data_IF_492813112073
#
_entry.id   IF_492813112073
#
_cell.length_a   1.000
_cell.length_b   1.000
_cell.length_c   1.000
_cell.angle_alpha   90.00
_cell.angle_beta   90.00
_cell.angle_gamma   90.00
#
_symmetry.space_group_name_H-M   'P 1'
#
loop_
_entity.id
_entity.type
_entity.pdbx_description
1 polymer ?
#
# COMPACT_ATOMS: atom_id res chain seq x y z
N UNK A 1 -43.20 -3.11 -0.10
CA UNK A 1 -42.17 -1.44 0.32
C UNK A 1 -41.16 -1.88 1.35
N UNK A 2 -41.18 -3.07 2.44
CA UNK A 2 -40.00 -3.62 2.87
C UNK A 2 -38.99 -4.58 1.96
N UNK A 3 -39.40 -5.15 1.52
CA UNK A 3 -38.80 -5.86 0.66
C UNK A 3 -37.71 -4.90 -0.80
N UNK A 4 -38.13 -3.52 -1.51
CA UNK A 4 -37.33 -2.57 -1.87
C UNK A 4 -36.77 -1.89 -1.42
N UNK A 5 -36.45 -1.74 0.24
CA UNK A 5 -35.45 -0.95 0.84
C UNK A 5 -34.33 -2.31 1.78
N UNK A 6 -34.87 -3.22 1.56
CA UNK A 6 -34.19 -4.42 1.82
C UNK A 6 -32.81 -4.73 0.19
N UNK A 7 -33.56 -4.85 -0.83
CA UNK A 7 -32.94 -4.98 -1.84
C UNK A 7 -32.06 -3.32 -1.89
N UNK A 8 -32.57 -2.75 -2.25
CA UNK A 8 -31.52 -1.14 -2.15
C UNK A 8 -30.28 -1.18 -0.87
N UNK A 9 -30.96 -1.53 0.31
CA UNK A 9 -29.55 -1.73 1.33
C UNK A 9 -28.37 -2.64 0.84
N UNK A 10 -28.99 -4.03 0.56
CA UNK A 10 -28.09 -4.98 -0.11
C UNK A 10 -27.12 -4.61 -0.83
N UNK A 11 -27.90 -3.59 -2.11
CA UNK A 11 -26.90 -3.71 -3.28
C UNK A 11 -25.83 -2.38 -2.70
N UNK A 12 -26.45 -1.17 -1.90
CA UNK A 12 -25.54 -0.69 -1.35
C UNK A 12 -24.17 -1.10 -0.73
N UNK A 13 -24.52 -2.03 0.12
CA UNK A 13 -23.45 -2.81 1.17
C UNK A 13 -22.63 -3.92 -0.13
N UNK A 14 -22.93 -4.37 -1.27
CA UNK A 14 -22.42 -5.00 -2.13
C UNK A 14 -21.07 -3.86 -2.94
N UNK A 15 -21.82 -3.11 -3.59
CA UNK A 15 -20.96 -1.39 -4.21
C UNK A 15 -19.64 -1.43 -3.39
N UNK A 16 -20.10 -0.99 -1.85
CA UNK A 16 -19.29 -0.72 -1.15
C UNK A 16 -17.96 -1.65 -1.04
N UNK A 17 -18.23 -2.55 -0.91
CA UNK A 17 -17.58 -3.61 -0.51
C UNK A 17 -16.46 -4.21 -1.43
N UNK A 18 -17.12 -3.98 -2.96
CA UNK A 18 -16.31 -4.02 -4.30
C UNK A 18 -15.49 -3.06 -4.88
N UNK A 19 -15.97 -2.06 -4.44
CA UNK A 19 -14.77 -0.99 -4.03
C UNK A 19 -13.87 -0.67 -3.45
N UNK A 20 -14.14 -1.32 -1.66
CA UNK A 20 -12.82 -1.12 -1.17
C UNK A 20 -12.34 -2.62 -1.42
N UNK A 21 -12.24 -3.94 -1.79
CA UNK A 21 -11.87 -4.95 -2.55
C UNK A 21 -10.88 -4.36 -4.15
N UNK A 22 -11.38 -3.63 -4.78
CA UNK A 22 -10.60 -3.36 -5.76
C UNK A 22 -9.57 -2.11 -5.60
N UNK A 23 -10.06 -1.31 -4.40
CA UNK A 23 -8.84 -0.32 -4.30
C UNK A 23 -7.58 -0.96 -3.12
N UNK A 24 -7.85 -2.43 -2.94
CA UNK A 24 -6.83 -2.92 -1.69
C UNK A 24 -6.23 -3.57 -3.19
N UNK A 25 -7.00 -4.43 -4.23
CA UNK A 25 -5.98 -4.56 -4.98
C UNK A 25 -5.35 -4.23 -5.89
N UNK A 26 -5.88 -2.54 -6.41
CA UNK A 26 -5.00 -1.73 -7.00
C UNK A 26 -3.32 -0.98 -6.41
N UNK A 27 -4.02 -1.14 -4.62
CA UNK A 27 -2.77 -0.52 -3.98
C UNK A 27 -1.68 -1.97 -4.03
N UNK A 28 -1.78 -3.04 -3.58
CA UNK A 28 -1.19 -4.28 -3.76
C UNK A 28 -0.49 -4.41 -5.31
N UNK A 29 -1.26 -3.71 -6.25
CA UNK A 29 -0.29 -4.10 -7.43
C UNK A 29 0.44 -3.05 -7.86
N UNK A 30 0.46 -2.00 -7.14
CA UNK A 30 1.21 -0.53 -7.15
C UNK A 30 2.36 -0.76 -5.85
N UNK A 31 2.53 -1.84 -5.20
CA UNK A 31 3.38 -2.20 -4.17
C UNK A 31 4.38 -3.06 -5.32
N UNK A 32 3.68 -4.08 -5.89
CA UNK A 32 4.49 -4.75 -6.93
C UNK A 32 5.21 -4.57 -7.86
N UNK A 33 4.60 -3.32 -8.41
CA UNK A 33 5.56 -2.38 -9.55
C UNK A 33 6.74 -1.45 -8.89
N UNK A 34 6.25 -1.22 -7.48
CA UNK A 34 7.80 -0.72 -7.25
C UNK A 34 8.46 -1.40 -6.82
N UNK A 35 8.26 -2.63 -6.37
CA UNK A 35 8.99 -3.40 -5.57
C UNK A 35 10.07 -3.84 -6.86
N UNK A 36 9.37 -4.36 -7.95
CA UNK A 36 9.84 -4.92 -9.25
C UNK A 36 10.79 -3.44 -9.67
N UNK A 37 10.58 -2.30 -9.42
CA UNK A 37 11.42 -1.63 -10.09
C UNK A 37 12.61 -1.34 -9.26
N UNK A 38 12.49 -1.63 -7.95
CA UNK A 38 13.25 -1.31 -6.55
C UNK A 38 14.77 -2.70 -7.38
N UNK A 39 13.90 -3.91 -7.50
CA UNK A 39 14.71 -5.05 -7.78
C UNK A 39 15.35 -5.25 -9.07
N UNK A 40 14.82 -5.10 -9.92
CA UNK A 40 15.95 -4.18 -11.10
C UNK A 40 16.50 -3.46 -11.18
N UNK A 41 16.90 -2.13 -10.65
CA UNK A 41 17.33 -1.06 -11.08
C UNK A 41 18.33 -1.28 -9.81
N UNK A 42 18.28 -1.92 -8.40
CA UNK A 42 19.29 -2.30 -7.75
C UNK A 42 20.31 -2.81 -8.16
N UNK A 43 19.28 -4.45 -8.41
CA UNK A 43 20.26 -5.25 -9.14
C UNK A 43 21.35 -4.89 -10.90
N UNK A 44 20.92 -3.63 -11.40
CA UNK A 44 21.41 -3.32 -12.23
C UNK A 44 22.78 -2.67 -11.65
N UNK A 45 22.27 -1.64 -10.65
CA UNK A 45 23.46 -0.90 -10.23
C UNK A 45 24.33 -1.70 -9.65
N UNK A 46 24.03 -2.89 -8.44
CA UNK A 46 24.97 -3.91 -8.26
C UNK A 46 25.73 -4.44 -9.08
N UNK A 47 25.14 -5.06 -10.28
CA UNK A 47 26.00 -6.00 -11.04
C UNK A 47 26.37 -5.68 -12.39
N UNK A 48 25.81 -4.21 -12.30
CA UNK A 48 27.04 -3.51 -13.34
C UNK A 48 28.47 -3.12 -12.84
N UNK A 49 28.67 -3.26 -11.23
CA UNK A 49 29.75 -2.52 -10.79
C UNK A 49 30.19 -3.85 -10.19
N UNK A 50 29.81 -4.52 -9.92
CA UNK A 50 30.12 -6.28 -10.22
C UNK A 50 30.99 -6.45 -11.39
N UNK A 51 30.48 -6.22 -12.25
CA UNK A 51 31.33 -6.71 -13.71
C UNK A 51 32.56 -5.60 -14.09
N UNK A 52 31.91 -4.39 -13.92
CA UNK A 52 33.10 -3.53 -13.99
C UNK A 52 33.62 -2.70 -13.59
N UNK A 53 34.77 -3.51 -11.90
CA UNK A 53 35.60 -2.96 -11.65
C UNK A 53 36.39 -4.35 -11.46
N UNK A 54 36.05 -5.90 -11.33
CA UNK A 54 36.80 -6.70 -10.75
C UNK A 54 37.51 -6.91 -9.28
N UNK A 55 36.86 -5.45 -8.98
CA UNK A 55 37.34 -5.14 -7.66
C UNK A 55 36.57 -5.15 -6.56
N UNK A 56 36.87 -6.30 -5.31
CA UNK A 56 36.12 -6.76 -4.53
C UNK A 56 35.63 -5.66 -3.54
N UNK A 57 36.67 -4.46 -3.19
CA UNK A 57 36.43 -3.25 -2.19
C UNK A 57 35.40 -2.17 -2.55
N UNK A 58 35.59 -1.83 -4.40
CA UNK A 58 34.47 -1.12 -4.69
C UNK A 58 33.27 -1.71 -4.88
N UNK A 59 32.80 -3.21 -4.39
CA UNK A 59 31.53 -3.65 -4.07
C UNK A 59 31.29 -3.50 -2.65
N UNK A 60 32.20 -3.39 -1.77
CA UNK A 60 32.06 -3.21 -0.28
C UNK A 60 31.55 -1.20 0.08
N UNK A 61 32.28 -0.99 -0.73
CA UNK A 61 31.84 1.10 -0.61
C UNK A 61 30.49 0.70 -0.30
N UNK A 62 30.34 1.78 1.30
CA UNK A 62 28.89 1.88 1.49
C UNK A 62 28.22 2.75 1.02
N UNK A 63 28.61 3.73 -0.42
CA UNK A 63 28.12 4.22 -1.08
C UNK A 63 26.95 3.71 -2.30
N UNK A 64 27.85 2.40 -2.07
CA UNK A 64 27.11 1.46 -3.43
C UNK A 64 25.90 0.83 -2.79
N UNK A 65 25.74 0.68 -1.33
CA UNK A 65 24.30 0.29 -0.41
C UNK A 65 23.35 1.41 -0.45
N UNK A 66 23.97 2.80 -0.81
CA UNK A 66 23.25 3.61 0.35
C UNK A 66 21.91 3.84 -0.67
N UNK A 67 22.08 3.94 -2.33
CA UNK A 67 20.49 3.91 -2.92
C UNK A 67 19.58 2.77 -2.48
N UNK A 68 20.23 2.06 -2.26
CA UNK A 68 18.86 0.22 -2.16
C UNK A 68 18.28 0.55 -0.56
N UNK A 69 19.19 1.08 0.57
CA UNK A 69 19.05 1.23 1.64
C UNK A 69 17.83 2.72 1.81
N UNK A 70 18.25 3.54 0.92
CA UNK A 70 17.24 4.50 1.23
C UNK A 70 15.89 4.52 0.54
N UNK A 71 16.25 3.95 -0.31
CA UNK A 71 14.75 3.15 -1.11
C UNK A 71 13.75 1.78 -0.65
N UNK A 72 14.65 1.31 0.08
CA UNK A 72 14.27 0.33 0.49
C UNK A 72 13.34 0.75 2.00
N UNK A 73 13.51 1.59 2.59
CA UNK A 73 12.78 2.27 3.57
C UNK A 73 11.36 2.73 3.18
N UNK A 74 11.76 3.67 2.20
CA UNK A 74 10.28 4.06 1.21
C UNK A 74 9.50 2.92 0.80
N UNK A 75 10.04 2.03 0.48
CA UNK A 75 9.20 0.51 -0.33
C UNK A 75 9.08 -0.39 1.63
N UNK A 76 9.46 -0.09 2.17
CA UNK A 76 8.99 -0.58 3.88
C UNK A 76 8.04 0.04 3.70
N UNK A 77 7.72 1.16 3.79
CA UNK A 77 6.61 2.24 4.11
C UNK A 77 5.37 2.16 3.20
N UNK A 78 6.19 1.69 2.01
CA UNK A 78 4.60 1.50 1.07
C UNK A 78 4.48 -0.12 1.63
N UNK A 79 5.12 -1.03 1.85
CA UNK A 79 4.66 -2.24 2.23
C UNK A 79 3.86 -2.18 3.06
N UNK A 80 3.98 -1.41 4.34
CA UNK A 80 3.37 -1.52 5.57
C UNK A 80 2.06 -0.17 5.67
N UNK A 81 2.00 0.48 4.50
CA UNK A 81 0.37 1.22 4.29
C UNK A 81 -0.42 0.08 3.51
N UNK A 82 0.19 -0.63 2.59
CA UNK A 82 -0.40 -1.77 1.93
C UNK A 82 -1.17 -2.90 2.71
N UNK A 83 -0.07 -3.64 3.71
CA UNK A 83 -0.20 -4.89 4.51
C UNK A 83 -0.49 -4.68 6.04
N UNK A 84 0.30 -3.39 6.56
CA UNK A 84 0.51 -3.78 7.96
C UNK A 84 -0.65 -2.88 8.70
N UNK A 85 -1.44 -2.08 8.09
CA UNK A 85 -2.33 -0.89 8.62
C UNK A 85 -3.35 -1.91 9.15
N UNK A 86 -4.14 -3.00 8.86
CA UNK A 86 -5.42 -4.49 8.84
C UNK A 86 -4.35 -5.34 9.97
N UNK A 87 -3.57 -5.39 10.44
CA UNK A 87 -2.26 -5.82 11.10
C UNK A 87 -2.25 -5.58 12.32
N UNK A 88 -1.94 -3.83 12.27
CA UNK A 88 -1.75 -3.41 13.34
C UNK A 88 -3.06 -3.21 14.37
N UNK A 89 -4.19 -2.07 13.13
CA UNK A 89 -5.51 -1.34 13.97
C UNK A 89 -6.48 -2.39 13.68
N UNK A 90 -6.29 -3.45 13.37
CA UNK A 90 -7.57 -4.69 13.30
C UNK A 90 -8.15 -4.37 11.37
N UNK A 91 -8.76 -5.56 11.23
CA UNK A 91 -9.27 -5.21 10.04
C UNK A 91 -10.55 -4.82 9.89
N UNK A 92 -11.34 -4.44 11.02
CA UNK A 92 -12.30 -3.20 11.15
C UNK A 92 -12.14 -1.55 11.53
N UNK A 93 -10.98 -1.69 11.76
CA UNK A 93 -10.99 -0.17 11.76
C UNK A 93 -11.41 0.66 10.91
N UNK A 94 -10.89 0.61 9.81
CA UNK A 94 -11.09 1.16 8.18
C UNK A 94 -12.70 1.40 8.35
N UNK A 95 -13.27 0.37 8.68
CA UNK A 95 -14.70 0.57 8.47
C UNK A 95 -15.34 1.49 10.25
N UNK A 96 -15.02 1.35 11.02
CA UNK A 96 -15.08 2.30 12.10
C UNK A 96 -14.72 3.29 11.73
N UNK A 97 -13.49 4.23 11.39
CA UNK A 97 -13.37 5.28 11.17
C UNK A 97 -14.06 6.17 9.92
N UNK A 98 -14.37 4.87 9.15
CA UNK A 98 -15.54 5.62 7.96
C UNK A 98 -17.00 6.29 8.37
N UNK A 99 -17.09 5.28 9.21
CA UNK A 99 -18.61 5.39 10.38
C UNK A 99 -18.46 6.67 10.84
N UNK A 100 -17.27 6.90 11.66
CA UNK A 100 -17.31 7.78 12.71
C UNK A 100 -17.37 9.19 11.26
N UNK A 101 -16.48 9.07 10.68
CA UNK A 101 -16.30 10.76 9.70
C UNK A 101 -17.87 11.14 9.62
N UNK A 102 -18.59 9.70 8.64
CA UNK A 102 -19.56 10.08 8.24
C UNK A 102 -21.11 10.49 9.41
N UNK A 103 -20.69 10.11 10.91
CA UNK A 103 -21.70 10.50 11.48
C UNK A 103 -21.36 11.88 11.92
N UNK A 104 -19.74 12.44 12.03
CA UNK A 104 -19.53 13.96 12.09
C UNK A 104 -19.99 14.54 11.01
N UNK A 105 -19.77 14.03 9.52
CA UNK A 105 -20.08 14.96 8.50
C UNK A 105 -21.54 15.34 8.63
N UNK A 106 -22.23 14.11 8.94
CA UNK A 106 -23.63 14.12 9.26
C UNK A 106 -23.95 15.39 10.63
N UNK A 107 -23.70 15.73 11.72
CA UNK A 107 -23.63 16.14 12.66
C UNK A 107 -23.22 17.44 12.44
N UNK A 108 -22.19 18.45 11.89
CA UNK A 108 -22.27 19.42 11.38
C UNK A 108 -22.56 19.73 10.29
N UNK A 109 -23.72 19.02 9.55
CA UNK A 109 -24.68 20.14 8.73
C UNK A 109 -26.06 19.95 9.24
N UNK A 110 -26.50 19.28 10.33
CA UNK A 110 -27.11 20.07 11.14
C UNK A 110 -27.50 21.22 12.12
N UNK A 111 -26.08 21.54 12.42
CA UNK A 111 -25.55 22.70 13.63
C UNK A 111 -25.55 24.09 12.08
#
# INVERSE_FOLDING_TARGET
MLNFKMMENNNYTKEQQYVRAKKKVKSIKGFYSHLLVYLVVNGFILGSRFISTGDWEAFWEWQSYSTAIFWGIGLAFHAFSVFGIDVILGKDWEDRKIKQLMDKDRTNKWE
#
